data_IF_415445717374
#
_entry.id   IF_415445717374
#
_cell.length_a   1.000
_cell.length_b   1.000
_cell.length_c   1.000
_cell.angle_alpha   90.00
_cell.angle_beta   90.00
_cell.angle_gamma   90.00
#
_symmetry.space_group_name_H-M   'P 1'
#
loop_
_entity.id
_entity.type
_entity.pdbx_description
1 polymer ?
#
# COMPACT_ATOMS: atom_id res chain seq x y z
N UNK A 1 -13.27 8.49 -10.21
CA UNK A 1 -12.26 8.20 -9.92
C UNK A 1 -11.29 8.27 -8.05
N UNK A 2 -11.57 7.28 -7.81
CA UNK A 2 -11.08 7.65 -6.41
C UNK A 2 -9.85 6.38 -5.97
N UNK A 3 -9.29 7.30 -5.47
CA UNK A 3 -8.04 6.78 -4.71
C UNK A 3 -8.12 6.59 -3.27
N UNK A 4 -7.92 5.32 -2.82
CA UNK A 4 -7.49 4.70 -1.31
C UNK A 4 -6.12 4.79 -1.10
N UNK A 5 -5.91 5.65 -0.12
CA UNK A 5 -4.48 5.90 0.35
C UNK A 5 -4.48 5.27 1.62
N UNK A 6 -3.67 4.93 1.99
CA UNK A 6 -3.67 3.92 3.51
C UNK A 6 -1.71 4.04 3.75
N UNK A 7 -1.59 4.05 4.91
CA UNK A 7 -0.39 3.87 5.41
C UNK A 7 -0.45 3.11 6.80
N UNK A 8 0.51 2.40 7.35
CA UNK A 8 0.88 2.31 8.80
C UNK A 8 0.10 1.01 9.20
N UNK A 9 -0.40 0.14 8.93
CA UNK A 9 -1.54 -0.52 8.65
C UNK A 9 -1.11 -1.42 9.92
N UNK A 10 0.37 -1.77 10.11
CA UNK A 10 0.65 -2.63 11.00
C UNK A 10 0.15 -4.30 11.20
N UNK A 11 -0.13 -4.46 10.28
CA UNK A 11 -1.07 -5.83 10.12
C UNK A 11 -2.43 -6.18 10.58
N UNK A 12 -2.66 -4.46 10.19
CA UNK A 12 -4.33 -4.22 11.19
C UNK A 12 -5.05 -3.79 9.95
N UNK A 13 -6.15 -4.17 9.07
CA UNK A 13 -7.13 -3.87 8.09
C UNK A 13 -8.28 -3.56 9.10
N UNK A 14 -8.41 -2.38 9.29
CA UNK A 14 -10.38 -2.20 9.76
C UNK A 14 -11.25 -2.41 8.49
N UNK A 15 -12.18 -2.89 9.54
CA UNK A 15 -13.51 -3.32 8.54
C UNK A 15 -14.51 -2.45 8.00
N UNK A 16 -14.61 -0.68 8.47
CA UNK A 16 -14.89 0.51 7.78
C UNK A 16 -14.15 0.70 6.92
N UNK A 17 -12.86 0.35 7.04
CA UNK A 17 -11.63 0.83 5.42
C UNK A 17 -12.06 -0.24 4.37
N UNK A 18 -12.52 -1.27 4.36
CA UNK A 18 -13.08 -2.26 3.69
C UNK A 18 -14.07 -1.95 2.75
N UNK A 19 -15.22 -1.11 3.57
CA UNK A 19 -16.31 -0.67 2.77
C UNK A 19 -16.20 0.46 1.65
N UNK A 20 -14.69 1.70 2.47
CA UNK A 20 -14.52 2.47 0.90
C UNK A 20 -13.31 1.50 0.30
N UNK A 21 -12.57 0.58 0.61
CA UNK A 21 -11.94 0.01 -0.43
C UNK A 21 -12.75 -0.62 -1.81
N UNK A 22 -13.80 -1.00 -1.53
CA UNK A 22 -14.44 -1.43 -2.57
C UNK A 22 -15.14 -0.62 -3.57
N UNK A 23 -15.15 0.61 -3.72
CA UNK A 23 -15.18 1.67 -3.99
C UNK A 23 -13.95 2.54 -4.94
N UNK A 24 -12.87 1.89 -4.95
CA UNK A 24 -11.73 2.77 -5.12
C UNK A 24 -11.27 1.48 -6.49
N UNK A 25 -10.98 2.85 -7.15
CA UNK A 25 -10.52 2.32 -8.50
C UNK A 25 -8.92 1.66 -8.37
N UNK A 26 -7.79 2.49 -7.32
CA UNK A 26 -6.51 2.12 -6.92
C UNK A 26 -6.57 2.53 -5.26
N UNK A 27 -5.35 1.90 -5.01
CA UNK A 27 -4.78 2.21 -3.33
C UNK A 27 -3.59 2.29 -3.80
N UNK A 28 -3.37 2.71 -2.25
CA UNK A 28 -1.65 3.33 -2.61
C UNK A 28 -1.43 3.62 -0.91
N UNK A 29 -0.58 2.89 -0.84
CA UNK A 29 0.00 2.44 0.79
C UNK A 29 1.37 2.80 1.08
N UNK A 30 1.15 3.97 1.91
CA UNK A 30 2.91 4.07 2.21
C UNK A 30 3.42 3.59 2.71
N UNK A 31 3.76 2.72 3.38
CA UNK A 31 4.39 1.48 3.73
C UNK A 31 3.90 1.10 5.53
N UNK A 32 4.80 0.45 6.03
CA UNK A 32 4.56 -0.34 7.38
C UNK A 32 3.30 -1.39 7.31
N UNK A 33 2.69 -1.95 6.35
CA UNK A 33 2.32 -3.18 6.17
C UNK A 33 2.19 -4.19 7.04
N UNK A 34 3.73 -4.69 7.10
CA UNK A 34 3.87 -6.03 8.25
C UNK A 34 3.68 -7.07 8.50
N UNK A 35 2.15 -7.10 7.49
CA UNK A 35 1.86 -8.83 6.78
C UNK A 35 1.55 -8.91 5.44
N UNK A 36 2.41 -10.10 5.08
CA UNK A 36 1.74 -10.41 3.51
C UNK A 36 0.27 -10.67 2.92
N UNK A 37 -0.66 -10.97 4.27
CA UNK A 37 -1.84 -11.39 4.55
C UNK A 37 -2.58 -10.05 3.76
N UNK A 38 -2.16 -9.37 4.60
CA UNK A 38 -2.82 -7.81 4.79
C UNK A 38 -2.61 -7.20 2.93
N UNK A 39 -1.58 -7.33 2.26
CA UNK A 39 -1.42 -7.13 0.78
C UNK A 39 -1.98 -7.59 -0.19
N UNK A 40 -2.21 -9.13 0.28
CA UNK A 40 -3.17 -10.28 -0.49
C UNK A 40 -4.63 -9.66 -0.45
N UNK A 41 -4.95 -9.31 0.46
CA UNK A 41 -6.22 -8.68 0.85
C UNK A 41 -6.90 -7.74 -0.18
N UNK A 42 -5.53 -6.23 0.02
CA UNK A 42 -5.68 -5.01 -0.63
C UNK A 42 -5.43 -5.54 -2.17
N UNK A 43 -4.95 -6.07 -3.16
CA UNK A 43 -4.61 -6.30 -4.53
C UNK A 43 -6.25 -7.04 -4.64
N UNK A 44 -7.37 -7.72 -4.16
CA UNK A 44 -8.37 -8.11 -4.53
C UNK A 44 -9.31 -6.81 -4.71
N UNK A 45 -9.49 -5.88 -3.91
CA UNK A 45 -9.85 -4.94 -3.82
C UNK A 45 -9.91 -4.01 -5.04
N UNK A 46 -8.67 -3.37 -5.23
CA UNK A 46 -8.08 -2.61 -6.06
C UNK A 46 -6.91 -2.78 -6.81
N UNK A 47 -6.44 -2.39 -8.11
CA UNK A 47 -4.43 -2.49 -8.19
C UNK A 47 -4.23 -1.73 -7.08
N UNK A 48 -3.17 -2.49 -6.32
CA UNK A 48 -2.51 -1.70 -5.32
C UNK A 48 -1.08 -0.92 -5.88
N UNK A 49 -0.47 -0.08 -5.21
CA UNK A 49 0.47 0.41 -5.02
C UNK A 49 1.16 0.74 -3.66
N UNK A 50 2.30 -0.13 -3.31
CA UNK A 50 3.23 0.22 -1.98
C UNK A 50 4.42 0.47 -2.25
N UNK A 51 4.58 1.09 -1.24
CA UNK A 51 5.90 1.36 -0.37
C UNK A 51 6.32 0.84 0.19
N UNK A 52 7.62 0.06 0.63
CA UNK A 52 8.37 -0.52 2.08
C UNK A 52 8.44 0.66 2.62
N UNK A 53 8.34 0.05 4.12
CA UNK A 53 7.89 0.74 5.36
C UNK A 53 9.36 -0.17 6.17
N UNK A 54 9.37 0.87 7.06
CA UNK A 54 10.94 0.31 7.65
C UNK A 54 10.62 -0.68 8.49
N UNK A 55 9.44 -0.96 9.23
CA UNK A 55 8.97 -2.49 10.11
C UNK A 55 8.67 -3.58 9.20
N UNK A 56 8.01 -3.18 7.79
CA UNK A 56 8.51 -4.28 6.74
C UNK A 56 9.14 -5.55 6.44
N UNK A 57 9.09 -6.81 7.34
CA UNK A 57 9.95 -7.53 7.09
C UNK A 57 9.89 -8.52 6.12
N UNK A 58 10.62 -9.02 4.92
CA UNK A 58 10.39 -9.84 3.60
C UNK A 58 10.92 -9.73 2.20
N UNK A 59 11.33 -10.00 1.51
CA UNK A 59 11.32 -9.86 0.53
C UNK A 59 12.35 -8.71 -0.30
N UNK A 60 13.87 -8.42 0.18
CA UNK A 60 14.83 -7.76 -0.85
C UNK A 60 15.27 -6.80 -0.17
N UNK A 61 16.97 -6.23 -0.63
CA UNK A 61 17.21 -5.64 0.35
C UNK A 61 16.64 -4.40 0.07
N UNK A 62 16.50 -3.09 0.97
CA UNK A 62 16.50 -1.92 1.02
C UNK A 62 16.72 -1.52 -0.21
N UNK A 63 15.88 -1.48 -1.66
CA UNK A 63 16.05 -0.40 -2.63
C UNK A 63 17.00 0.39 -2.40
N UNK A 64 18.34 0.52 -2.63
CA UNK A 64 19.00 1.68 -2.34
C UNK A 64 18.76 2.78 -2.85
N UNK A 65 17.43 2.84 -3.52
CA UNK A 65 16.75 4.44 -4.64
C UNK A 65 15.46 4.33 -4.18
N UNK A 66 15.32 5.48 -4.10
CA UNK A 66 13.23 5.84 -4.02
C UNK A 66 12.89 5.10 -5.19
N UNK A 67 11.87 4.39 -5.17
CA UNK A 67 11.36 4.04 -6.09
C UNK A 67 10.03 4.34 -6.31
N UNK A 68 10.08 5.74 -7.11
CA UNK A 68 9.15 6.64 -7.58
C UNK A 68 7.70 6.04 -8.67
N UNK A 69 7.00 5.63 -8.31
CA UNK A 69 5.86 5.24 -9.02
C UNK A 69 4.73 6.16 -9.62
N UNK A 70 5.16 7.02 -10.85
CA UNK A 70 4.07 7.70 -11.26
C UNK A 70 2.61 7.21 -11.52
N UNK A 71 1.55 7.72 -10.74
CA UNK A 71 0.11 7.73 -11.08
C UNK A 71 -0.37 8.84 -11.09
N UNK A 72 -0.45 9.36 -12.05
CA UNK A 72 -1.30 10.21 -12.99
C UNK A 72 -1.26 11.56 -12.32
N UNK A 73 0.03 11.59 -11.76
CA UNK A 73 0.68 13.25 -11.44
C UNK A 73 0.62 12.73 -9.59
N UNK A 74 0.19 11.48 -8.94
CA UNK A 74 0.58 11.59 -7.05
C UNK A 74 2.22 10.33 -7.34
N UNK A 75 3.04 10.75 -6.80
CA UNK A 75 3.74 9.95 -6.63
C UNK A 75 4.02 9.28 -5.34
N UNK A 76 4.25 8.22 -5.04
CA UNK A 76 4.79 7.53 -3.60
C UNK A 76 6.18 6.95 -3.60
N UNK A 77 6.64 7.31 -2.77
CA UNK A 77 8.08 7.71 -2.71
C UNK A 77 8.38 6.76 -1.51
N UNK A 78 8.93 5.76 -1.15
CA UNK A 78 9.40 4.89 0.16
C UNK A 78 10.76 5.15 0.02
N UNK A 79 11.21 5.21 1.74
CA UNK A 79 12.43 5.30 1.93
C UNK A 79 13.31 4.53 2.24
#
# INVERSE_FOLDING_TARGET
MNIAILSDTHGLLRPEVMGCLKTADAILHAGDINRQEIVDQLRQYAPLYAVRGNNDKGGGRPTPHPHCHPWRGVFLHGA
#
